data_IF_768006444754
#
_entry.id   IF_768006444754
#
_cell.length_a   1.000
_cell.length_b   1.000
_cell.length_c   1.000
_cell.angle_alpha   90.00
_cell.angle_beta   90.00
_cell.angle_gamma   90.00
#
_symmetry.space_group_name_H-M   'P 1'
#
loop_
_entity.id
_entity.type
_entity.pdbx_description
1 polymer ?
#
# COMPACT_ATOMS: atom_id res chain seq x y z
N UNK A 1 0.24 -22.52 -54.94
CA UNK A 1 1.48 -22.90 -54.22
C UNK A 1 1.30 -21.29 -52.81
N UNK A 2 1.00 -20.49 -53.67
CA UNK A 2 0.34 -19.36 -52.51
C UNK A 2 -0.61 -19.46 -51.10
N UNK A 3 -1.53 -20.14 -51.21
CA UNK A 3 -2.87 -20.06 -50.21
C UNK A 3 -2.13 -20.94 -48.83
N UNK A 4 -0.87 -21.90 -49.10
CA UNK A 4 -0.25 -22.41 -47.61
C UNK A 4 0.22 -21.51 -46.58
N UNK A 5 1.16 -20.35 -47.26
CA UNK A 5 1.70 -19.55 -46.49
C UNK A 5 0.85 -18.17 -45.61
N UNK A 6 -0.20 -18.27 -45.64
CA UNK A 6 -1.02 -17.05 -45.24
C UNK A 6 -1.45 -17.67 -44.14
N UNK A 7 -1.80 -19.45 -44.19
CA UNK A 7 -2.45 -19.81 -42.70
C UNK A 7 -1.56 -19.72 -41.53
N UNK A 8 -0.45 -19.75 -42.21
CA UNK A 8 0.99 -19.73 -41.04
C UNK A 8 0.77 -18.79 -40.51
N UNK A 9 0.95 -17.21 -41.25
CA UNK A 9 1.14 -15.84 -40.56
C UNK A 9 -0.40 -15.99 -39.45
N UNK A 10 -1.26 -16.55 -39.68
CA UNK A 10 -2.45 -15.82 -38.68
C UNK A 10 -2.70 -16.46 -37.50
N UNK A 11 -1.81 -17.89 -37.04
CA UNK A 11 -1.42 -18.56 -36.00
C UNK A 11 -0.63 -17.57 -34.65
N UNK A 12 0.55 -16.98 -35.63
CA UNK A 12 1.82 -16.55 -35.39
C UNK A 12 1.31 -15.11 -34.34
N UNK A 13 -0.14 -14.39 -34.99
CA UNK A 13 -0.31 -13.04 -34.47
C UNK A 13 -0.96 -12.87 -33.65
N UNK A 14 -1.78 -14.19 -32.72
CA UNK A 14 -3.16 -14.34 -32.01
C UNK A 14 -1.85 -14.49 -30.52
N UNK A 15 -0.56 -14.80 -30.13
CA UNK A 15 0.08 -15.01 -29.06
C UNK A 15 0.93 -14.20 -28.54
N UNK A 16 0.86 -13.19 -29.38
CA UNK A 16 1.51 -12.06 -28.83
C UNK A 16 0.99 -10.93 -28.05
N UNK A 17 -0.47 -10.90 -28.08
CA UNK A 17 -1.38 -9.71 -27.64
C UNK A 17 -1.67 -9.79 -25.62
N UNK A 18 -0.73 -11.02 -25.33
CA UNK A 18 -1.33 -10.82 -24.20
C UNK A 18 0.07 -10.95 -22.97
N UNK A 19 -0.23 -10.31 -21.75
CA UNK A 19 1.09 -10.14 -20.97
C UNK A 19 1.71 -8.57 -21.14
N UNK A 20 0.61 -7.25 -20.61
CA UNK A 20 1.05 -6.65 -20.01
C UNK A 20 0.69 -6.48 -19.05
N UNK A 21 2.10 -7.18 -18.15
CA UNK A 21 1.86 -7.73 -16.62
C UNK A 21 1.98 -6.27 -16.09
N UNK A 22 1.30 -5.53 -15.68
CA UNK A 22 1.14 -4.92 -14.62
C UNK A 22 2.04 -5.39 -13.67
N UNK A 23 3.35 -4.96 -13.41
CA UNK A 23 3.76 -4.75 -12.48
C UNK A 23 3.31 -4.48 -11.10
N UNK A 24 2.26 -5.13 -10.22
CA UNK A 24 1.66 -4.44 -9.06
C UNK A 24 2.61 -4.60 -8.20
N UNK A 25 2.43 -3.54 -7.71
CA UNK A 25 3.59 -3.94 -6.13
C UNK A 25 2.94 -4.43 -4.95
N UNK A 26 3.40 -5.23 -4.41
CA UNK A 26 2.86 -6.23 -3.48
C UNK A 26 2.93 -5.26 -1.92
N UNK A 27 1.68 -5.69 -1.32
CA UNK A 27 1.80 -4.94 0.60
C UNK A 27 2.23 -5.89 1.08
N UNK A 28 3.41 -5.50 1.95
CA UNK A 28 4.44 -6.09 2.51
C UNK A 28 3.80 -7.43 3.93
N UNK A 29 4.35 -8.00 3.53
CA UNK A 29 3.58 -9.29 4.58
C UNK A 29 4.15 -8.90 6.12
N UNK A 30 4.73 -8.44 6.51
CA UNK A 30 5.27 -7.50 8.03
C UNK A 30 4.22 -6.70 8.37
N UNK A 31 3.82 -5.47 7.41
CA UNK A 31 2.93 -4.69 7.74
C UNK A 31 1.79 -5.44 7.54
N UNK A 32 0.95 -6.33 6.76
CA UNK A 32 -0.01 -6.93 6.33
C UNK A 32 0.06 -7.69 7.37
N UNK A 33 0.66 -8.42 8.96
CA UNK A 33 0.44 -8.75 10.27
C UNK A 33 0.26 -7.87 10.99
N UNK A 34 0.42 -6.61 10.56
CA UNK A 34 -0.15 -5.15 11.66
C UNK A 34 -1.18 -4.84 11.34
N UNK A 35 -1.62 -4.69 10.10
CA UNK A 35 -2.74 -4.27 9.39
C UNK A 35 -2.88 -4.38 7.96
N UNK A 36 -4.12 -4.52 7.50
CA UNK A 36 -4.77 -4.72 6.40
C UNK A 36 -4.68 -3.52 5.72
N UNK A 37 -4.37 -4.14 4.56
CA UNK A 37 -4.57 -3.06 3.49
C UNK A 37 -5.94 -1.95 3.59
N UNK A 38 -5.76 -0.68 3.21
CA UNK A 38 -7.23 0.11 3.12
C UNK A 38 -7.92 -0.46 1.99
N UNK A 39 -9.11 -0.64 2.02
CA UNK A 39 -9.66 -1.01 1.00
C UNK A 39 -10.10 -0.24 -0.27
N UNK A 40 -9.61 -0.67 -1.57
CA UNK A 40 -9.82 0.51 -2.67
C UNK A 40 -8.65 0.96 -2.60
N UNK A 41 -7.63 1.05 -1.98
CA UNK A 41 -6.13 1.40 -2.43
C UNK A 41 -5.65 1.10 -3.18
N UNK A 42 -4.41 1.69 -3.77
CA UNK A 42 -3.13 1.04 -4.46
C UNK A 42 -2.12 1.17 -3.74
N UNK A 43 -1.47 0.85 -4.13
CA UNK A 43 0.10 0.46 -3.28
C UNK A 43 0.93 0.71 -4.52
N UNK A 44 1.64 2.15 -4.17
CA UNK A 44 1.97 3.00 -5.13
C UNK A 44 3.88 2.20 -5.07
N UNK A 45 4.24 2.35 -3.71
CA UNK A 45 5.82 1.53 -3.11
C UNK A 45 5.61 1.00 -2.09
N UNK A 46 6.50 -0.12 -2.20
CA UNK A 46 6.80 -0.90 -1.18
C UNK A 46 7.95 -1.50 -0.84
N UNK A 47 9.25 -1.15 0.37
CA UNK A 47 10.37 -1.32 0.35
C UNK A 47 10.42 -1.89 1.95
N UNK A 48 11.30 -2.24 1.96
CA UNK A 48 12.18 -2.97 3.10
C UNK A 48 13.38 -2.70 3.63
N UNK A 49 13.87 -2.17 4.82
CA UNK A 49 15.11 -1.76 5.12
C UNK A 49 15.54 -2.84 6.02
N UNK A 50 16.49 -2.75 6.59
CA UNK A 50 17.65 -2.96 7.81
C UNK A 50 16.64 -2.48 9.39
N UNK A 51 16.11 -0.80 9.27
CA UNK A 51 15.55 -1.26 10.33
C UNK A 51 13.80 -1.24 10.36
N UNK A 52 13.27 -2.08 8.83
CA UNK A 52 11.42 -1.96 9.13
C UNK A 52 11.34 -2.19 7.80
N UNK A 53 9.61 -2.15 8.06
CA UNK A 53 8.90 -1.82 6.37
C UNK A 53 8.37 -0.71 6.31
N UNK A 54 8.11 -0.18 5.10
CA UNK A 54 7.49 1.08 4.93
C UNK A 54 6.65 0.61 3.14
N UNK A 55 5.39 1.18 3.42
CA UNK A 55 4.72 0.78 2.10
C UNK A 55 3.83 2.14 2.18
N UNK A 56 4.11 3.38 0.69
CA UNK A 56 2.92 4.26 0.81
C UNK A 56 1.66 3.26 -0.83
N UNK A 57 1.01 3.78 -0.04
CA UNK A 57 -0.90 3.91 -0.83
C UNK A 57 -1.12 5.12 -1.10
N UNK A 58 -2.00 5.13 -2.12
CA UNK A 58 -2.71 6.16 -2.49
C UNK A 58 -4.44 5.28 -2.42
N UNK A 59 -5.08 5.97 -2.18
CA UNK A 59 -7.16 6.26 -2.12
C UNK A 59 -7.47 7.46 -2.49
N UNK A 60 -8.66 7.36 -2.99
CA UNK A 60 -9.76 8.36 -3.13
C UNK A 60 -10.75 9.18 -2.49
N UNK A 61 -10.22 8.18 -0.94
CA UNK A 61 -11.26 8.60 0.23
C UNK A 61 -10.47 9.68 1.17
N UNK A 62 -11.63 10.38 1.63
CA UNK A 62 -10.93 11.49 2.61
C UNK A 62 -9.89 10.87 3.57
N UNK A 63 -8.63 11.95 3.71
CA UNK A 63 -7.99 11.64 4.87
C UNK A 63 -8.44 10.96 6.39
N UNK A 64 -9.40 11.89 6.80
CA UNK A 64 -9.95 11.76 8.41
C UNK A 64 -10.40 9.72 8.35
N UNK A 65 -10.97 10.00 7.21
CA UNK A 65 -11.98 8.03 6.86
C UNK A 65 -10.78 7.25 7.07
N UNK A 66 -9.92 7.54 5.95
CA UNK A 66 -8.60 6.51 6.17
C UNK A 66 -7.78 6.48 7.19
N UNK A 67 -7.78 7.88 8.10
CA UNK A 67 -6.77 7.61 9.09
C UNK A 67 -7.62 7.20 9.94
N UNK A 68 -8.81 7.00 10.44
CA UNK A 68 -9.38 6.46 11.38
C UNK A 68 -9.94 4.69 11.21
N UNK A 69 -9.75 4.23 9.78
CA UNK A 69 -9.65 3.07 9.69
C UNK A 69 -8.34 2.34 10.18
N UNK A 70 -7.14 2.67 10.04
CA UNK A 70 -5.82 2.30 10.73
C UNK A 70 -5.82 2.35 11.94
N UNK A 71 -6.20 3.71 12.71
CA UNK A 71 -6.65 4.12 14.03
C UNK A 71 -7.16 2.67 14.88
N UNK A 72 -8.61 2.54 14.17
CA UNK A 72 -9.77 1.01 14.77
C UNK A 72 -8.68 -0.36 14.99
N UNK A 73 -8.34 -0.49 13.35
CA UNK A 73 -7.42 -1.83 13.61
C UNK A 73 -6.37 -1.65 14.08
N UNK A 74 -5.36 -0.80 14.41
CA UNK A 74 -4.09 -0.90 15.23
C UNK A 74 -4.69 -0.94 16.91
N UNK A 75 -5.87 -0.49 17.06
CA UNK A 75 -6.41 -0.15 18.71
C UNK A 75 -7.06 -1.23 18.81
N UNK A 76 -7.91 -2.32 17.99
CA UNK A 76 -8.51 -3.39 18.53
C UNK A 76 -7.06 -4.50 18.08
N UNK A 77 -6.19 -4.47 17.69
CA UNK A 77 -5.41 -5.31 17.47
C UNK A 77 -4.21 -5.50 18.64
N UNK A 78 -5.12 -4.35 19.85
CA UNK A 78 -3.61 -4.45 21.30
C UNK A 78 -2.60 -3.06 20.82
N UNK A 79 -2.29 -2.43 19.81
CA UNK A 79 -1.50 -1.78 19.93
C UNK A 79 -1.44 -0.61 20.77
N UNK A 80 -1.29 0.11 21.13
CA UNK A 80 -1.24 1.39 22.45
C UNK A 80 -0.47 2.63 21.53
N UNK A 81 -1.15 3.52 21.28
CA UNK A 81 -1.45 4.86 20.52
C UNK A 81 -0.57 5.72 21.72
N UNK A 82 0.90 6.16 20.89
CA UNK A 82 1.89 6.85 22.12
C UNK A 82 1.26 8.29 21.37
N UNK A 83 1.32 8.35 20.29
CA UNK A 83 1.35 10.30 19.60
C UNK A 83 0.11 9.78 18.52
N UNK A 84 -0.56 11.07 18.64
CA UNK A 84 -1.38 11.67 17.08
C UNK A 84 -1.47 12.61 17.16
N UNK A 85 -1.26 13.31 16.34
CA UNK A 85 -1.17 14.74 15.67
C UNK A 85 -2.13 14.93 14.08
N UNK A 86 -2.79 15.85 14.47
CA UNK A 86 -3.84 16.58 13.15
C UNK A 86 -3.32 17.93 12.63
N UNK A 87 -2.84 18.32 11.83
CA UNK A 87 -2.44 19.38 11.09
C UNK A 87 -2.87 19.49 9.41
N UNK A 88 -2.90 20.93 9.08
CA UNK A 88 -3.29 21.53 8.38
C UNK A 88 -3.35 20.20 6.95
N UNK A 89 -1.56 19.77 7.00
CA UNK A 89 -1.37 18.63 5.73
C UNK A 89 -1.26 18.03 5.94
N UNK A 90 -1.84 16.83 7.02
CA UNK A 90 -2.64 15.71 7.43
C UNK A 90 -2.73 15.26 8.66
N UNK A 91 -2.92 14.43 8.77
CA UNK A 91 -3.15 13.21 10.16
C UNK A 91 -2.07 12.38 10.37
N UNK A 92 -1.13 12.11 11.21
CA UNK A 92 -0.20 11.04 11.85
C UNK A 92 -0.50 10.50 13.04
N UNK A 93 -0.54 9.30 13.44
CA UNK A 93 -0.47 8.39 14.83
C UNK A 93 0.81 7.78 14.63
N UNK A 94 1.55 7.60 15.43
CA UNK A 94 2.19 6.40 16.27
C UNK A 94 1.56 5.64 17.64
N UNK A 95 1.88 4.43 16.68
CA UNK A 95 1.86 2.82 18.17
C UNK A 95 3.14 2.35 18.13
N UNK A 96 2.32 1.36 19.49
CA UNK A 96 3.56 0.62 20.05
C UNK A 96 2.81 -0.74 20.30
N UNK A 97 3.49 -1.95 20.07
CA UNK A 97 3.37 -2.97 20.64
C UNK A 97 4.94 -4.11 20.63
N UNK A 98 4.65 -3.70 22.23
CA UNK A 98 6.08 -4.40 22.60
C UNK A 98 7.46 -3.20 22.32
N UNK A 99 8.37 -4.08 21.38
CA UNK A 99 9.77 -3.36 20.71
C UNK A 99 9.14 -3.33 19.43
N UNK A 100 8.04 -3.10 18.65
CA UNK A 100 7.76 -2.67 17.38
C UNK A 100 6.82 -1.25 17.50
N UNK A 101 7.17 -0.11 16.65
CA UNK A 101 6.28 0.93 16.51
C UNK A 101 5.91 0.80 15.03
N UNK A 102 4.74 1.10 14.69
CA UNK A 102 4.12 1.56 14.04
C UNK A 102 3.31 2.95 13.75
N UNK A 103 4.15 3.61 12.57
CA UNK A 103 4.00 5.02 12.03
C UNK A 103 2.68 5.01 10.96
N UNK A 104 1.57 5.62 11.21
CA UNK A 104 0.70 5.51 10.23
C UNK A 104 0.52 7.65 9.84
N UNK A 105 0.69 8.19 8.37
CA UNK A 105 0.83 9.10 8.24
C UNK A 105 -0.42 9.30 6.56
N UNK A 106 -1.15 10.31 6.96
CA UNK A 106 -2.10 10.49 5.83
C UNK A 106 -2.26 11.85 5.27
N UNK A 107 -1.92 12.06 4.76
CA UNK A 107 -1.57 13.30 3.68
C UNK A 107 -2.48 13.69 2.45
N UNK A 108 -2.76 14.43 2.16
CA UNK A 108 -3.63 14.87 0.69
C UNK A 108 -2.24 15.00 -0.22
N UNK A 109 -2.54 14.68 -1.53
CA UNK A 109 -1.62 14.67 -2.34
C UNK A 109 -2.50 15.23 -3.08
N UNK A 110 -2.27 16.22 -3.96
CA UNK A 110 -3.46 16.74 -5.17
C UNK A 110 -4.66 16.48 -5.04
N UNK A 111 -5.37 15.60 -5.93
CA UNK A 111 -6.55 14.95 -5.77
C UNK A 111 -6.72 13.42 -5.20
N UNK A 112 -5.07 13.34 -4.22
CA UNK A 112 -5.63 11.44 -3.79
C UNK A 112 -5.07 11.97 -2.20
N UNK A 113 -5.44 11.21 -1.35
CA UNK A 113 -5.00 10.76 -0.54
C UNK A 113 -3.46 9.78 -0.47
N UNK A 114 -2.84 10.04 0.21
CA UNK A 114 -1.41 9.44 0.48
C UNK A 114 -1.38 8.87 1.91
N UNK A 115 -0.90 7.68 1.52
CA UNK A 115 -0.89 7.00 3.14
C UNK A 115 0.34 6.27 3.35
N UNK A 116 0.88 6.60 3.94
CA UNK A 116 2.59 6.26 4.21
C UNK A 116 2.55 5.22 6.06
N UNK A 117 2.46 3.74 5.87
CA UNK A 117 3.19 2.99 6.70
C UNK A 117 4.48 2.72 7.24
N UNK A 118 4.63 2.58 7.96
CA UNK A 118 6.04 2.20 8.44
C UNK A 118 5.99 1.59 9.73
N UNK A 119 6.82 0.22 9.65
CA UNK A 119 6.58 -0.41 10.65
C UNK A 119 8.23 -1.01 11.17
N UNK A 120 8.88 -0.74 12.42
CA UNK A 120 9.90 -0.52 12.82
C UNK A 120 10.11 -1.57 14.29
N UNK A 121 11.46 -1.00 14.75
CA UNK A 121 11.44 -1.42 16.25
C UNK A 121 11.75 -0.16 16.80
N UNK A 122 11.19 0.42 18.28
CA UNK A 122 11.45 1.18 18.77
C UNK A 122 12.63 1.14 19.30
N UNK A 123 13.49 2.36 19.29
CA UNK A 123 14.18 2.47 20.22
C UNK A 123 14.29 3.05 21.85
#
# INVERSE_FOLDING_TARGET
MQRRLFAFMLVLGCVLAAISASAQVDYPNDIKSAVTQYPGSQVEMAMKTPQGSQVVLSSTDPSPKVYAYYKQALSQSGWETQMEMNHAEGIQGHWRKGDKVFHVVVTKDEEKTQIVLILGTGQ
#
